data_IF_655064062261
#
_entry.id   IF_655064062261
#
_cell.length_a   1.000
_cell.length_b   1.000
_cell.length_c   1.000
_cell.angle_alpha   90.00
_cell.angle_beta   90.00
_cell.angle_gamma   90.00
#
_symmetry.space_group_name_H-M   'P 1'
#
loop_
_entity.id
_entity.type
_entity.pdbx_description
1 polymer ?
#
# COMPACT_ATOMS: atom_id res chain seq x y z
N UNK A 1 11.74 14.77 9.44
CA UNK A 1 12.12 13.68 8.48
C UNK A 1 13.52 12.75 9.11
N UNK A 2 13.38 11.52 9.10
CA UNK A 2 14.31 10.29 10.26
C UNK A 2 15.45 10.48 9.83
N UNK A 3 15.93 11.80 9.11
CA UNK A 3 17.80 11.70 9.26
C UNK A 3 18.22 10.91 8.47
N UNK A 4 17.95 9.42 7.77
CA UNK A 4 18.18 8.53 7.38
C UNK A 4 18.77 8.46 6.17
N UNK A 5 20.17 8.36 5.78
CA UNK A 5 20.78 8.21 4.60
C UNK A 5 19.79 7.60 3.53
N UNK A 6 19.64 8.28 2.02
CA UNK A 6 19.14 7.49 1.06
C UNK A 6 19.61 6.46 0.46
N UNK A 7 21.17 6.24 0.31
CA UNK A 7 21.54 4.45 0.44
C UNK A 7 21.21 3.64 1.23
N UNK A 8 21.13 3.94 2.62
CA UNK A 8 20.80 3.04 3.46
C UNK A 8 19.26 2.80 3.57
N UNK A 9 18.42 3.64 3.21
CA UNK A 9 17.19 3.24 3.00
C UNK A 9 16.90 2.56 2.13
N UNK A 10 17.56 2.44 0.95
CA UNK A 10 17.12 1.29 0.03
C UNK A 10 17.55 -0.20 0.40
N UNK A 11 18.44 -0.12 0.93
CA UNK A 11 18.83 -1.88 1.63
C UNK A 11 18.08 -2.18 2.47
N UNK A 12 17.50 -1.38 3.61
CA UNK A 12 16.43 -1.48 4.39
C UNK A 12 15.53 -1.61 3.83
N UNK A 13 14.96 -1.24 2.96
CA UNK A 13 13.39 -1.35 2.01
C UNK A 13 13.31 -2.86 1.43
N UNK A 14 14.92 -3.17 1.20
CA UNK A 14 14.43 -4.08 0.32
C UNK A 14 14.21 -5.34 1.43
N UNK A 15 15.58 -4.96 2.24
CA UNK A 15 15.04 -6.22 3.74
C UNK A 15 13.85 -6.02 4.28
N UNK A 16 13.03 -5.14 4.19
CA UNK A 16 11.61 -5.29 5.12
C UNK A 16 10.34 -5.64 4.03
N UNK A 17 11.15 -5.19 2.68
CA UNK A 17 10.15 -6.55 1.85
C UNK A 17 10.45 -7.59 2.00
N UNK A 18 11.60 -8.29 2.03
CA UNK A 18 11.96 -9.94 2.17
C UNK A 18 11.31 -10.13 3.26
N UNK A 19 11.27 -9.68 4.48
CA UNK A 19 10.58 -9.96 5.72
C UNK A 19 9.11 -10.05 5.16
N UNK A 20 8.55 -9.25 4.89
CA UNK A 20 7.11 -8.80 4.72
C UNK A 20 6.67 -10.35 4.12
N UNK A 21 7.52 -10.47 2.62
CA UNK A 21 6.93 -11.36 1.61
C UNK A 21 7.14 -12.83 2.15
N UNK A 22 7.81 -13.05 3.27
CA UNK A 22 7.93 -14.67 3.92
C UNK A 22 7.33 -14.69 4.66
N UNK A 23 6.25 -13.54 5.66
CA UNK A 23 5.41 -13.32 6.42
C UNK A 23 3.85 -13.42 5.59
N UNK A 24 3.60 -12.78 4.26
CA UNK A 24 2.35 -12.71 3.66
C UNK A 24 2.24 -14.35 3.21
N UNK A 25 3.59 -14.85 2.85
CA UNK A 25 3.39 -15.79 2.17
C UNK A 25 3.36 -16.99 3.19
N UNK A 26 3.51 -17.46 3.90
CA UNK A 26 2.57 -17.84 5.30
C UNK A 26 1.68 -17.89 5.87
N UNK A 27 1.51 -16.44 6.15
CA UNK A 27 0.18 -16.27 6.47
C UNK A 27 -0.35 -15.02 5.44
N UNK A 28 -1.08 -15.68 4.23
CA UNK A 28 -2.01 -14.88 3.27
C UNK A 28 -3.14 -14.11 3.69
N UNK A 29 -2.85 -12.66 3.65
CA UNK A 29 -4.62 -12.21 4.33
C UNK A 29 -5.25 -12.10 3.17
N UNK A 30 -6.46 -11.97 3.53
CA UNK A 30 -7.65 -11.79 2.61
C UNK A 30 -7.42 -10.44 1.64
N UNK A 31 -7.83 -9.21 2.80
CA UNK A 31 -7.22 -7.46 2.60
C UNK A 31 -5.98 -7.32 3.65
N UNK A 32 -5.31 -6.36 2.90
CA UNK A 32 -4.24 -5.90 3.54
C UNK A 32 -4.76 -4.36 3.82
N UNK A 33 -5.08 -3.74 4.48
CA UNK A 33 -5.75 -2.69 4.95
C UNK A 33 -4.81 -1.56 5.27
N UNK A 34 -3.64 -0.41 4.80
CA UNK A 34 -2.81 0.60 5.23
C UNK A 34 -3.29 2.22 5.32
N UNK A 35 -2.87 2.46 6.04
CA UNK A 35 -3.26 4.18 6.28
C UNK A 35 -1.76 4.55 6.51
N UNK A 36 -1.30 5.51 5.92
CA UNK A 36 0.31 6.41 6.30
C UNK A 36 1.21 5.94 5.88
N UNK A 37 2.68 6.79 6.34
CA UNK A 37 3.84 7.10 5.61
C UNK A 37 4.53 5.68 4.85
N UNK A 38 5.58 6.22 4.33
CA UNK A 38 6.07 5.22 3.55
C UNK A 38 6.67 3.89 4.19
N UNK A 39 6.54 3.92 5.59
CA UNK A 39 6.92 2.33 6.23
C UNK A 39 5.73 1.03 5.25
N UNK A 40 4.32 1.79 4.70
CA UNK A 40 3.44 0.83 4.10
C UNK A 40 4.10 0.46 2.82
N UNK A 41 4.76 1.03 2.09
CA UNK A 41 5.61 0.88 0.74
C UNK A 41 5.81 -0.66 0.49
N UNK A 42 6.89 -1.17 1.64
CA UNK A 42 7.40 -2.35 1.52
C UNK A 42 6.29 -3.52 1.87
N UNK A 43 5.02 -3.33 2.52
CA UNK A 43 4.09 -4.35 3.23
C UNK A 43 3.80 -4.60 2.07
N UNK A 44 2.91 -3.46 1.08
CA UNK A 44 2.09 -3.28 -0.03
C UNK A 44 2.86 -4.15 -1.16
N UNK A 45 3.90 -3.90 -1.45
CA UNK A 45 4.84 -4.41 -2.82
C UNK A 45 5.04 -5.79 -2.28
N UNK A 46 5.35 -6.60 -0.91
CA UNK A 46 5.39 -7.72 -1.08
C UNK A 46 3.62 -8.16 -1.03
N UNK A 47 3.11 -8.05 -0.56
CA UNK A 47 1.63 -8.34 -1.01
C UNK A 47 1.06 -8.50 -2.23
N UNK A 48 1.76 -7.50 -3.19
CA UNK A 48 1.78 -7.65 -4.39
C UNK A 48 2.62 -8.31 -5.45
N UNK A 49 3.64 -8.45 -4.67
CA UNK A 49 4.35 -9.95 -5.33
C UNK A 49 3.81 -11.17 -4.92
N UNK A 50 3.55 -11.84 -3.93
CA UNK A 50 3.06 -12.66 -3.49
C UNK A 50 1.68 -12.89 -4.30
N UNK A 51 0.51 -11.70 -4.78
CA UNK A 51 -0.32 -12.13 -5.18
C UNK A 51 -0.03 -12.47 -6.63
N UNK A 52 0.84 -11.98 -7.34
CA UNK A 52 1.75 -12.06 -8.73
C UNK A 52 1.89 -13.66 -8.51
N UNK A 53 2.42 -14.69 -7.49
CA UNK A 53 2.11 -15.75 -7.52
C UNK A 53 3.37 -16.44 -8.03
N UNK A 54 4.68 -15.66 -7.95
CA UNK A 54 6.58 -16.13 -7.56
C UNK A 54 6.67 -17.41 -7.40
N UNK A 55 5.70 -17.81 -6.37
CA UNK A 55 5.99 -19.18 -5.55
C UNK A 55 5.67 -20.25 -6.49
N UNK A 56 4.63 -20.20 -7.15
CA UNK A 56 4.38 -21.16 -8.24
C UNK A 56 2.93 -22.32 -6.86
N UNK A 57 2.61 -21.58 -5.88
CA UNK A 57 1.44 -22.01 -4.99
C UNK A 57 0.62 -21.07 -5.45
N UNK A 58 -0.60 -21.59 -5.59
CA UNK A 58 -1.76 -21.08 -6.10
C UNK A 58 -2.49 -20.27 -5.16
N UNK A 59 -2.08 -19.44 -5.29
CA UNK A 59 -2.72 -18.69 -3.89
C UNK A 59 -4.53 -18.45 -4.09
N UNK A 60 -5.19 -18.61 -3.53
CA UNK A 60 -6.81 -18.10 -3.51
C UNK A 60 -6.51 -16.92 -4.44
N UNK A 61 -7.38 -17.20 -5.45
CA UNK A 61 -7.32 -15.76 -5.86
C UNK A 61 -8.34 -14.69 -5.31
N UNK A 62 -8.61 -14.21 -4.40
CA UNK A 62 -8.81 -13.42 -3.10
C UNK A 62 -7.87 -12.91 -2.34
N UNK A 63 -6.38 -13.53 -2.16
CA UNK A 63 -5.89 -13.56 -1.91
C UNK A 63 -5.52 -11.75 -1.46
N UNK A 64 -4.72 -11.11 -0.80
CA UNK A 64 -3.92 -9.59 -0.66
C UNK A 64 -4.88 -8.85 -1.68
N UNK A 65 -6.19 -8.32 -1.51
CA UNK A 65 -7.01 -7.22 -1.95
C UNK A 65 -5.88 -5.91 -1.06
N UNK A 66 -5.55 -5.21 -1.59
CA UNK A 66 -4.65 -3.40 -1.06
C UNK A 66 -5.97 -2.59 -1.19
N UNK A 67 -6.12 -2.42 0.23
CA UNK A 67 -6.73 -1.20 0.38
C UNK A 67 -6.24 0.30 1.04
N UNK A 68 -5.86 0.83 0.71
CA UNK A 68 -5.12 2.16 1.31
C UNK A 68 -5.72 3.48 1.69
N UNK A 69 -5.83 3.74 2.53
CA UNK A 69 -6.86 5.02 3.24
C UNK A 69 -6.02 6.08 3.42
N UNK A 70 -6.01 7.54 2.76
CA UNK A 70 -4.96 8.37 2.96
C UNK A 70 -5.35 9.05 4.30
N UNK A 71 -4.33 9.57 5.01
CA UNK A 71 -4.36 10.38 6.20
C UNK A 71 -5.46 11.57 5.75
N UNK A 72 -6.26 12.05 6.95
CA UNK A 72 -7.15 12.98 7.19
C UNK A 72 -5.88 14.45 6.97
N UNK A 73 -4.95 14.47 7.71
CA UNK A 73 -3.98 15.54 7.05
C UNK A 73 -3.98 15.70 5.85
N UNK A 74 -3.84 14.97 5.04
CA UNK A 74 -3.77 15.52 3.19
C UNK A 74 -5.19 16.34 2.61
N UNK A 75 -5.14 17.31 3.15
CA UNK A 75 -6.19 17.72 2.82
C UNK A 75 -6.16 18.32 1.19
N UNK A 76 -5.24 18.74 0.42
CA UNK A 76 -5.18 19.26 -0.92
C UNK A 76 -4.49 18.42 -1.73
N UNK A 77 -3.90 17.43 -1.60
CA UNK A 77 -3.14 16.51 -2.28
C UNK A 77 -3.15 14.75 -1.50
N UNK A 78 -2.91 13.85 -2.45
CA UNK A 78 -2.75 12.72 -2.01
C UNK A 78 -1.28 12.49 -1.61
N UNK A 79 -1.02 11.52 -0.59
CA UNK A 79 0.54 12.02 0.12
C UNK A 79 1.63 11.17 -0.79
N UNK A 80 2.71 11.13 -0.48
CA UNK A 80 3.88 10.74 -1.86
C UNK A 80 3.81 9.17 -2.12
N UNK A 81 3.08 8.53 -0.55
CA UNK A 81 2.93 6.90 -0.22
C UNK A 81 1.87 6.84 -1.21
N UNK A 82 0.13 7.86 -1.30
CA UNK A 82 -0.84 7.41 -1.79
C UNK A 82 -0.58 7.26 -3.31
N UNK A 83 0.21 8.35 -3.53
CA UNK A 83 0.84 8.72 -5.27
C UNK A 83 1.34 7.69 -5.66
N UNK A 84 2.82 7.00 -5.01
CA UNK A 84 3.08 5.91 -5.16
C UNK A 84 2.36 4.55 -5.56
N UNK A 85 1.46 4.60 -4.50
CA UNK A 85 0.52 3.43 -4.54
C UNK A 85 -0.52 3.51 -5.65
N UNK A 86 -1.23 4.52 -5.91
CA UNK A 86 -1.86 5.15 -7.16
C UNK A 86 -0.81 4.66 -8.45
N UNK A 87 0.30 5.35 -8.66
CA UNK A 87 0.60 5.16 -10.01
C UNK A 87 0.99 4.22 -10.14
N UNK A 88 2.15 3.19 -9.41
CA UNK A 88 2.34 1.63 -9.81
C UNK A 88 1.41 1.10 -9.76
N UNK A 89 -0.23 1.49 -9.46
CA UNK A 89 -1.23 0.36 -9.40
C UNK A 89 -1.48 -0.81 -8.77
N UNK A 90 -0.64 -0.49 -7.46
CA UNK A 90 -0.44 -1.73 -6.10
C UNK A 90 -1.88 -1.45 -5.05
N UNK A 91 -2.29 -0.29 -4.96
CA UNK A 91 -3.93 -0.25 -4.46
C UNK A 91 -4.77 -0.90 -5.16
N UNK A 92 -5.82 -1.64 -4.93
CA UNK A 92 -6.86 -2.08 -5.92
C UNK A 92 -8.00 -0.99 -5.58
N UNK A 93 -8.27 -0.11 -4.59
CA UNK A 93 -8.65 1.09 -3.67
C UNK A 93 -7.87 1.89 -3.17
N UNK A 94 -8.17 3.51 -3.09
CA UNK A 94 -7.16 4.20 -2.47
C UNK A 94 -8.63 4.92 -1.93
N UNK A 95 -9.01 5.04 -0.45
CA UNK A 95 -10.21 6.06 0.24
C UNK A 95 -9.49 7.52 0.33
N UNK A 96 -10.39 8.41 0.17
CA UNK A 96 -9.46 9.70 0.20
C UNK A 96 -10.73 10.53 1.90
N UNK A 97 -10.88 11.29 2.60
CA UNK A 97 -11.33 12.01 3.93
C UNK A 97 -11.54 13.28 3.10
N UNK A 98 -11.50 13.74 2.06
CA UNK A 98 -11.37 15.02 1.42
C UNK A 98 -12.15 14.78 -0.11
N UNK A 99 -13.18 15.40 -0.17
CA UNK A 99 -13.92 15.15 -1.25
C UNK A 99 -13.21 15.90 -2.70
N UNK A 100 -12.45 17.04 -2.90
CA UNK A 100 -11.60 17.83 -3.52
C UNK A 100 -10.33 16.61 -3.83
N UNK A 101 -9.98 15.28 -2.88
CA UNK A 101 -9.24 14.37 -3.40
C UNK A 101 -9.68 13.28 -4.42
N UNK A 102 -11.59 13.18 -4.34
CA UNK A 102 -12.03 11.51 -4.54
C UNK A 102 -11.54 11.58 -6.39
N UNK A 103 -11.29 11.01 -6.81
CA UNK A 103 -11.28 10.57 -8.47
C UNK A 103 -11.54 9.36 -8.33
N UNK A 104 -12.91 8.73 -8.56
CA UNK A 104 -13.27 7.66 -9.16
C UNK A 104 -12.81 6.54 -10.51
N UNK A 105 -13.05 8.10 -11.25
CA UNK A 105 -12.30 6.83 -12.60
C UNK A 105 -10.60 6.18 -12.51
N UNK A 106 -10.47 6.86 -11.57
CA UNK A 106 -8.74 6.32 -10.75
C UNK A 106 -8.66 5.33 -9.45
N UNK A 107 -9.76 4.78 -9.07
CA UNK A 107 -10.16 4.15 -7.81
C UNK A 107 -10.00 5.11 -6.74
N UNK A 108 -10.05 5.84 -6.74
CA UNK A 108 -9.94 7.17 -5.47
C UNK A 108 -11.32 7.48 -4.90
N UNK A 109 -12.25 6.94 -4.07
CA UNK A 109 -13.11 6.91 -3.68
C UNK A 109 -13.37 7.86 -2.24
N UNK A 110 -14.02 9.00 -1.82
CA UNK A 110 -14.73 9.48 -0.80
C UNK A 110 -15.51 8.71 -0.11
N UNK A 111 -14.95 8.89 1.09
CA UNK A 111 -15.37 7.87 2.33
C UNK A 111 -15.97 8.92 3.86
N UNK A 112 -15.87 10.02 3.44
CA UNK A 112 -15.85 11.20 4.96
C UNK A 112 -14.72 11.48 6.13
N UNK A 113 -15.11 11.87 6.67
CA UNK A 113 -14.16 11.73 7.89
C UNK A 113 -13.93 10.33 8.71
N UNK A 114 -13.30 9.34 8.44
CA UNK A 114 -12.89 8.55 9.66
C UNK A 114 -12.16 8.75 11.02
N UNK A 115 -13.31 8.61 11.94
CA UNK A 115 -13.07 9.25 13.14
C UNK A 115 -12.74 8.16 14.11
#
# INVERSE_FOLDING_TARGET
EVGQSYFSSIASTLKAIWWCFSLLSKHPPDLLLCNGPGTCVPVVMAAALVRIGLIGWRMPSRAARIVYVESAARVNALSLTGNVLHVARLADRIYVQWESLADPENDIFYVGRLV
#
